data_IF_090608767795
#
_entry.id   IF_090608767795
#
_cell.length_a   1.000
_cell.length_b   1.000
_cell.length_c   1.000
_cell.angle_alpha   90.00
_cell.angle_beta   90.00
_cell.angle_gamma   90.00
#
_symmetry.space_group_name_H-M   'P 1'
#
loop_
_entity.id
_entity.type
_entity.pdbx_description
1 polymer ?
2 polymer ?
3 polymer ?
4 water ?
#
loop_
_entity_poly.entity_id
_entity_poly.type
_entity_poly.pdbx_seq_one_letter_code
_entity_poly.pdbx_strand_id
2 'polydeoxyribonucleotide' '(DC)(DA)(DC)(DC)(DG)(DG)(DA)(DT)(DA)(DG)(DA)' ?
3 'polydeoxyribonucleotide' '(DC)(DT)(DA)(DT)(DC)(5CM)(DG)(DG)(DT)(DG)(DA)' ?
#
# COMPACT_ATOMS: atom_id res chain seq x y z
N UNK A 2 -6.80 -23.90 -2.09
CA UNK A 2 -6.60 -23.36 -3.47
C UNK A 2 -7.01 -21.91 -3.61
N UNK A 3 -6.39 -20.98 -2.87
CA UNK A 3 -6.45 -19.56 -3.28
C UNK A 3 -5.31 -19.11 -4.23
N UNK A 4 -4.30 -19.94 -4.50
CA UNK A 4 -3.13 -19.46 -5.26
C UNK A 4 -3.46 -18.96 -6.69
N UNK A 5 -4.52 -19.50 -7.28
CA UNK A 5 -4.92 -19.16 -8.65
C UNK A 5 -6.36 -18.57 -8.81
N UNK A 6 -7.04 -18.24 -7.71
CA UNK A 6 -8.43 -17.80 -7.83
C UNK A 6 -8.41 -16.37 -8.39
N UNK A 7 -9.44 -16.02 -9.16
CA UNK A 7 -9.72 -14.60 -9.52
C UNK A 7 -10.92 -14.01 -8.78
N UNK A 8 -11.36 -12.80 -9.16
CA UNK A 8 -12.45 -12.11 -8.45
C UNK A 8 -13.82 -12.69 -8.84
N UNK A 9 -14.81 -12.55 -7.96
CA UNK A 9 -16.24 -12.84 -8.24
C UNK A 9 -17.00 -11.61 -8.67
N UNK A 10 -16.70 -10.49 -8.00
CA UNK A 10 -17.34 -9.21 -8.22
C UNK A 10 -16.26 -8.15 -8.41
N UNK A 11 -16.63 -6.90 -8.18
CA UNK A 11 -15.77 -5.79 -8.50
C UNK A 11 -16.41 -4.53 -7.95
N UNK A 12 -15.59 -3.58 -7.64
CA UNK A 12 -16.07 -2.30 -7.18
C UNK A 12 -16.52 -1.43 -8.35
N UNK A 13 -17.76 -0.96 -8.29
CA UNK A 13 -18.27 -0.01 -9.31
C UNK A 13 -18.82 1.24 -8.68
N UNK A 14 -19.32 1.09 -7.44
CA UNK A 14 -19.36 2.14 -6.43
C UNK A 14 -18.54 3.35 -6.90
N UNK A 15 -17.23 3.12 -7.12
CA UNK A 15 -16.36 4.15 -7.69
C UNK A 15 -15.34 3.52 -8.63
N UNK A 16 -14.70 4.33 -9.46
CA UNK A 16 -13.87 3.76 -10.53
C UNK A 16 -12.44 3.30 -10.15
N UNK A 17 -11.81 2.55 -11.07
CA UNK A 17 -10.45 2.02 -10.88
C UNK A 17 -9.47 3.11 -10.50
N UNK A 18 -9.67 4.31 -11.02
CA UNK A 18 -8.75 5.40 -10.73
C UNK A 18 -9.34 6.42 -9.76
N UNK A 19 -10.02 5.93 -8.73
CA UNK A 19 -10.55 6.75 -7.67
C UNK A 19 -9.49 7.00 -6.66
N UNK A 20 -9.20 8.26 -6.37
CA UNK A 20 -8.27 8.62 -5.29
C UNK A 20 -9.06 8.81 -4.03
N UNK A 21 -8.63 8.19 -2.96
CA UNK A 21 -9.22 8.40 -1.63
C UNK A 21 -9.89 7.15 -1.09
N UNK A 22 -10.58 7.25 0.04
CA UNK A 22 -11.29 6.04 0.52
C UNK A 22 -12.38 5.52 -0.42
N UNK A 23 -12.59 4.22 -0.48
CA UNK A 23 -13.78 3.70 -1.09
C UNK A 23 -14.89 4.02 -0.10
N UNK A 24 -15.92 4.75 -0.54
CA UNK A 24 -17.02 5.20 0.32
C UNK A 24 -17.69 4.07 1.06
N UNK A 25 -17.92 4.26 2.35
CA UNK A 25 -18.43 3.20 3.23
C UNK A 25 -17.66 1.88 3.24
N UNK A 26 -16.33 1.94 3.02
CA UNK A 26 -15.41 0.88 3.48
C UNK A 26 -14.48 1.50 4.52
N UNK A 27 -14.77 1.30 5.82
CA UNK A 27 -14.10 2.12 6.84
C UNK A 27 -12.75 1.57 7.26
N UNK A 28 -11.98 2.39 7.94
CA UNK A 28 -10.70 1.95 8.51
C UNK A 28 -10.96 0.81 9.48
N UNK A 29 -10.26 -0.33 9.35
CA UNK A 29 -10.44 -1.47 10.27
C UNK A 29 -11.05 -2.68 9.58
N UNK A 30 -11.50 -2.45 8.36
CA UNK A 30 -12.01 -3.52 7.53
C UNK A 30 -10.94 -4.61 7.38
N UNK A 31 -11.36 -5.87 7.40
CA UNK A 31 -10.43 -7.00 7.29
C UNK A 31 -10.79 -7.98 6.16
N UNK A 32 -9.79 -8.43 5.41
CA UNK A 32 -10.05 -9.47 4.43
C UNK A 32 -9.01 -10.55 4.57
N UNK A 33 -9.44 -11.80 4.56
CA UNK A 33 -8.49 -12.89 4.70
C UNK A 33 -7.47 -12.89 3.56
N UNK A 34 -7.94 -12.79 2.34
CA UNK A 34 -7.07 -12.92 1.18
C UNK A 34 -7.10 -11.67 0.33
N UNK A 35 -6.00 -11.51 -0.43
CA UNK A 35 -5.75 -10.38 -1.29
C UNK A 35 -6.82 -10.15 -2.35
N UNK A 36 -7.40 -11.24 -2.89
CA UNK A 36 -8.47 -11.14 -3.90
C UNK A 36 -9.70 -10.43 -3.37
N UNK A 37 -10.06 -10.67 -2.11
CA UNK A 37 -11.14 -9.96 -1.47
C UNK A 37 -10.84 -8.46 -1.36
N UNK A 38 -9.56 -8.13 -1.19
CA UNK A 38 -9.18 -6.74 -1.06
C UNK A 38 -9.33 -6.08 -2.41
N UNK A 39 -9.04 -6.83 -3.46
CA UNK A 39 -9.29 -6.38 -4.82
C UNK A 39 -10.78 -6.15 -5.06
N UNK A 40 -11.63 -7.09 -4.65
CA UNK A 40 -13.10 -6.96 -4.87
C UNK A 40 -13.71 -5.75 -4.16
N UNK A 41 -13.15 -5.42 -3.00
CA UNK A 41 -13.59 -4.24 -2.20
C UNK A 41 -13.36 -2.94 -2.96
N UNK A 42 -12.36 -2.96 -3.84
CA UNK A 42 -11.93 -1.76 -4.52
C UNK A 42 -10.84 -1.04 -3.76
N UNK A 43 -10.44 -1.56 -2.59
CA UNK A 43 -9.47 -0.86 -1.76
C UNK A 43 -8.07 -1.05 -2.38
N UNK A 44 -7.80 -2.22 -2.95
CA UNK A 44 -6.48 -2.43 -3.61
C UNK A 44 -6.69 -3.39 -4.74
N UNK A 45 -6.82 -2.88 -5.95
CA UNK A 45 -7.26 -3.74 -7.06
C UNK A 45 -6.23 -4.78 -7.42
N UNK A 46 -4.97 -4.39 -7.51
CA UNK A 46 -4.01 -5.41 -7.84
C UNK A 46 -3.99 -6.55 -6.81
N UNK A 47 -4.34 -7.68 -7.34
CA UNK A 47 -4.11 -9.03 -6.84
C UNK A 47 -2.83 -9.36 -6.05
N UNK A 48 -1.70 -8.99 -6.64
CA UNK A 48 -0.38 -9.40 -6.16
C UNK A 48 0.51 -8.18 -5.87
N UNK A 49 0.51 -7.21 -6.79
CA UNK A 49 1.42 -6.03 -6.73
C UNK A 49 1.21 -5.22 -5.47
N UNK A 50 2.30 -4.63 -4.98
CA UNK A 50 2.28 -3.79 -3.78
C UNK A 50 1.58 -2.45 -3.96
N UNK A 51 1.69 -1.85 -5.17
CA UNK A 51 1.14 -0.56 -5.48
C UNK A 51 0.08 -0.61 -6.60
N UNK A 52 -0.97 0.18 -6.46
CA UNK A 52 -1.85 0.37 -7.55
C UNK A 52 -1.66 1.76 -7.98
N UNK A 53 -1.30 1.95 -9.25
CA UNK A 53 -1.18 3.28 -9.80
C UNK A 53 -1.06 3.35 -11.28
N UNK A 54 -1.31 4.54 -11.81
CA UNK A 54 -1.02 4.82 -13.21
C UNK A 54 0.08 5.85 -13.23
N UNK A 55 1.10 5.63 -14.06
CA UNK A 55 2.34 6.41 -14.03
C UNK A 55 2.21 7.87 -14.48
N UNK A 56 1.09 8.20 -15.10
CA UNK A 56 0.82 9.58 -15.51
C UNK A 56 -0.23 10.29 -14.69
N UNK A 57 -0.62 9.68 -13.58
CA UNK A 57 -1.77 10.18 -12.83
C UNK A 57 -1.42 10.13 -11.35
N UNK A 58 -1.12 8.96 -10.82
CA UNK A 58 -0.74 8.79 -9.41
C UNK A 58 -1.01 7.39 -8.91
N UNK A 59 -0.70 7.12 -7.64
CA UNK A 59 -1.05 5.84 -6.98
C UNK A 59 -2.27 5.97 -6.04
N UNK A 60 -3.16 5.00 -6.15
CA UNK A 60 -4.44 5.00 -5.44
C UNK A 60 -4.32 4.25 -4.13
N UNK A 61 -3.46 3.23 -4.11
CA UNK A 61 -3.30 2.40 -2.92
C UNK A 61 -2.04 1.58 -2.93
N UNK A 62 -1.74 1.03 -1.76
CA UNK A 62 -0.61 0.15 -1.58
C UNK A 62 -0.76 -0.76 -0.34
N UNK A 63 -0.01 -1.87 -0.36
CA UNK A 63 -0.02 -2.92 0.67
C UNK A 63 1.36 -3.10 1.29
N UNK A 64 1.44 -3.05 2.64
CA UNK A 64 2.64 -3.40 3.43
C UNK A 64 2.53 -4.87 3.85
N UNK A 65 3.30 -5.71 3.19
CA UNK A 65 3.18 -7.15 3.31
C UNK A 65 4.50 -7.86 3.60
N UNK A 66 5.50 -7.15 4.07
CA UNK A 66 6.76 -7.82 4.30
C UNK A 66 7.36 -7.67 2.94
N UNK A 67 7.44 -8.74 2.14
CA UNK A 67 7.79 -8.55 0.74
C UNK A 67 9.15 -7.93 0.41
N UNK A 68 9.50 -6.79 1.02
CA UNK A 68 10.68 -6.01 0.62
C UNK A 68 11.45 -5.59 1.84
N UNK A 69 12.63 -6.15 1.94
CA UNK A 69 13.52 -5.90 3.04
C UNK A 69 13.75 -4.40 3.42
N UNK A 70 13.60 -3.47 2.51
CA UNK A 70 13.89 -2.06 2.81
C UNK A 70 12.66 -1.25 3.30
N UNK A 71 11.46 -1.85 3.38
CA UNK A 71 10.31 -1.17 3.96
C UNK A 71 10.59 -1.00 5.43
N UNK A 72 10.23 0.15 6.03
CA UNK A 72 10.28 0.32 7.48
C UNK A 72 8.92 0.84 7.94
N UNK A 73 8.28 0.16 8.88
CA UNK A 73 6.93 0.51 9.22
C UNK A 73 6.84 1.18 10.56
N UNK A 74 6.37 2.41 10.61
CA UNK A 74 6.36 3.14 11.89
C UNK A 74 4.97 3.60 12.32
N UNK A 75 3.97 2.95 11.76
CA UNK A 75 2.61 3.12 12.17
C UNK A 75 2.00 4.31 11.48
N UNK A 76 2.11 5.43 12.15
CA UNK A 76 1.48 6.61 11.68
C UNK A 76 2.28 7.16 10.49
N UNK A 77 3.53 6.69 10.37
CA UNK A 77 4.32 6.90 9.19
C UNK A 77 5.09 5.64 8.87
N UNK A 78 5.59 5.55 7.65
CA UNK A 78 6.42 4.45 7.24
C UNK A 78 7.15 4.78 5.98
N UNK A 79 8.30 4.11 5.79
CA UNK A 79 9.04 4.22 4.53
C UNK A 79 8.76 3.00 3.69
N UNK A 80 8.28 3.26 2.50
CA UNK A 80 7.91 2.20 1.60
C UNK A 80 8.95 2.13 0.50
N UNK A 81 9.14 0.92 -0.04
CA UNK A 81 10.07 0.66 -1.12
C UNK A 81 9.31 0.59 -2.46
N UNK A 82 9.89 1.17 -3.49
CA UNK A 82 9.40 0.94 -4.81
C UNK A 82 9.41 -0.53 -5.17
N UNK A 83 8.74 -0.82 -6.28
CA UNK A 83 8.80 -2.15 -6.90
C UNK A 83 9.85 -2.29 -8.02
N UNK A 84 10.13 -3.55 -8.33
CA UNK A 84 11.04 -3.90 -9.39
C UNK A 84 12.45 -4.14 -8.85
N UNK A 85 13.42 -4.05 -9.76
CA UNK A 85 14.84 -4.34 -9.48
C UNK A 85 15.04 -5.79 -9.18
N UNK A 86 14.23 -6.64 -9.81
CA UNK A 86 14.14 -8.08 -9.50
C UNK A 86 14.07 -8.97 -10.75
N UNK A 87 14.78 -10.11 -10.78
CA UNK A 87 14.69 -11.06 -11.93
C UNK A 87 13.60 -12.07 -11.65
N UNK A 88 12.46 -11.97 -12.31
CA UNK A 88 11.38 -12.89 -12.04
C UNK A 88 11.33 -14.06 -13.02
N UNK A 89 12.45 -14.37 -13.69
CA UNK A 89 12.31 -15.43 -14.70
C UNK A 89 11.93 -16.72 -14.03
N UNK A 90 11.31 -17.59 -14.82
CA UNK A 90 10.73 -18.82 -14.31
C UNK A 90 9.32 -18.57 -13.80
N UNK A 91 8.64 -17.57 -14.34
CA UNK A 91 7.23 -17.28 -13.99
C UNK A 91 7.03 -17.08 -12.50
N UNK A 92 7.99 -16.38 -11.89
CA UNK A 92 7.96 -16.03 -10.46
C UNK A 92 7.21 -14.74 -10.25
N UNK A 93 6.73 -14.55 -9.02
CA UNK A 93 6.08 -13.31 -8.59
C UNK A 93 6.98 -12.46 -7.65
N UNK A 94 7.88 -13.09 -6.91
CA UNK A 94 8.78 -12.37 -6.01
C UNK A 94 10.22 -12.91 -6.09
N UNK A 95 11.20 -12.11 -5.63
CA UNK A 95 12.62 -12.47 -5.58
C UNK A 95 13.32 -11.34 -4.88
N UNK A 96 14.61 -11.56 -4.57
CA UNK A 96 15.40 -10.55 -3.88
C UNK A 96 15.91 -9.64 -4.96
N UNK A 97 16.51 -8.51 -4.55
CA UNK A 97 16.85 -7.48 -5.53
C UNK A 97 18.07 -7.90 -6.32
N UNK A 98 18.02 -7.77 -7.63
CA UNK A 98 19.21 -8.02 -8.42
C UNK A 98 19.56 -6.85 -9.37
N UNK A 99 18.74 -5.81 -9.38
CA UNK A 99 19.10 -4.65 -10.19
C UNK A 99 18.54 -3.39 -9.60
N UNK A 100 19.06 -2.26 -10.06
CA UNK A 100 18.51 -0.98 -9.64
C UNK A 100 17.04 -0.84 -10.08
N UNK A 101 16.21 -0.36 -9.15
CA UNK A 101 14.86 0.06 -9.42
C UNK A 101 14.92 1.34 -10.22
N UNK A 102 13.79 1.71 -10.85
CA UNK A 102 13.71 2.93 -11.67
C UNK A 102 12.49 3.73 -11.29
N UNK A 103 12.50 5.03 -11.61
CA UNK A 103 11.34 5.91 -11.42
C UNK A 103 10.38 5.74 -12.59
N UNK A 104 9.78 4.55 -12.69
CA UNK A 104 8.87 4.27 -13.76
C UNK A 104 7.64 3.59 -13.22
N UNK A 105 6.61 3.56 -14.03
CA UNK A 105 5.49 2.74 -13.73
C UNK A 105 4.90 3.11 -12.36
N UNK A 106 4.66 2.14 -11.48
CA UNK A 106 4.11 2.49 -10.18
C UNK A 106 5.02 3.30 -9.29
N UNK A 107 6.32 3.07 -9.38
CA UNK A 107 7.28 3.87 -8.65
C UNK A 107 7.08 5.35 -8.96
N UNK A 108 6.92 5.62 -10.26
CA UNK A 108 6.63 6.95 -10.74
C UNK A 108 5.23 7.43 -10.32
N UNK A 109 4.24 6.54 -10.46
CA UNK A 109 2.87 6.82 -10.02
C UNK A 109 2.86 7.33 -8.61
N UNK A 110 3.56 6.61 -7.74
CA UNK A 110 3.58 6.95 -6.31
C UNK A 110 4.27 8.28 -6.10
N UNK A 111 5.34 8.52 -6.84
CA UNK A 111 6.03 9.82 -6.81
C UNK A 111 5.08 10.96 -7.11
N UNK A 112 4.20 10.76 -8.08
CA UNK A 112 3.30 11.82 -8.47
C UNK A 112 2.41 12.23 -7.32
N UNK A 113 2.12 11.34 -6.38
CA UNK A 113 1.25 11.71 -5.26
C UNK A 113 1.82 12.78 -4.34
N UNK A 114 3.13 12.91 -4.34
CA UNK A 114 3.78 13.86 -3.48
C UNK A 114 3.60 15.23 -4.12
N UNK A 115 3.28 16.22 -3.29
CA UNK A 115 2.89 17.56 -3.74
C UNK A 115 4.10 18.39 -4.12
N UNK A 116 4.65 18.08 -5.29
CA UNK A 116 5.92 18.65 -5.80
C UNK A 116 6.18 18.05 -7.21
N UNK A 117 6.66 18.85 -8.16
CA UNK A 117 6.84 18.25 -9.48
C UNK A 117 7.70 17.01 -9.44
N UNK A 118 7.36 16.07 -10.28
CA UNK A 118 8.12 14.85 -10.40
C UNK A 118 9.58 15.22 -10.69
N UNK A 119 10.46 14.49 -10.05
CA UNK A 119 11.84 14.81 -10.14
C UNK A 119 12.63 13.55 -10.07
N UNK A 120 13.42 13.31 -11.10
CA UNK A 120 14.29 12.13 -11.21
C UNK A 120 15.24 11.88 -10.00
N UNK A 121 15.63 12.89 -9.27
CA UNK A 121 16.47 12.70 -8.10
C UNK A 121 15.69 12.68 -6.77
N UNK A 122 14.37 12.79 -6.82
CA UNK A 122 13.57 12.79 -5.64
C UNK A 122 13.13 14.20 -5.38
N UNK A 123 12.18 14.31 -4.48
CA UNK A 123 11.46 15.56 -4.19
C UNK A 123 10.91 15.46 -2.78
N UNK A 124 10.63 16.60 -2.17
CA UNK A 124 9.69 16.60 -1.03
C UNK A 124 8.62 17.67 -1.12
N UNK A 125 7.47 17.37 -0.55
CA UNK A 125 6.38 18.32 -0.41
C UNK A 125 6.50 19.24 0.82
N UNK A 126 6.40 20.54 0.56
CA UNK A 126 5.98 21.58 1.59
C UNK A 126 4.59 21.32 2.27
N UNK A 127 3.49 21.44 1.52
CA UNK A 127 2.20 21.10 2.07
C UNK A 127 1.92 19.66 1.67
N UNK A 128 2.53 18.74 2.40
CA UNK A 128 2.31 17.33 2.13
C UNK A 128 0.85 16.93 2.13
N UNK A 129 0.08 17.55 3.01
CA UNK A 129 -1.33 17.23 3.14
C UNK A 129 -2.05 17.51 1.82
N UNK A 130 -1.54 18.44 1.02
CA UNK A 130 -2.16 18.74 -0.25
C UNK A 130 -1.81 17.77 -1.38
N UNK A 131 -0.98 16.78 -1.14
CA UNK A 131 -0.71 15.80 -2.17
C UNK A 131 -1.84 14.79 -2.25
N UNK A 132 -1.78 13.94 -3.24
CA UNK A 132 -2.85 12.98 -3.50
C UNK A 132 -2.84 11.88 -2.48
N UNK A 133 -4.02 11.49 -2.00
CA UNK A 133 -4.17 10.44 -0.98
C UNK A 133 -3.82 9.06 -1.47
N UNK A 134 -3.31 8.22 -0.55
CA UNK A 134 -3.04 6.78 -0.80
C UNK A 134 -3.66 5.90 0.30
N UNK A 135 -4.49 4.95 -0.14
CA UNK A 135 -5.12 3.99 0.76
C UNK A 135 -4.03 3.00 1.12
N UNK A 136 -3.88 2.77 2.41
CA UNK A 136 -2.87 1.87 2.86
C UNK A 136 -3.50 0.62 3.46
N UNK A 137 -3.03 -0.53 3.01
CA UNK A 137 -3.46 -1.79 3.57
C UNK A 137 -2.27 -2.43 4.22
N UNK A 138 -2.48 -2.97 5.43
CA UNK A 138 -1.48 -3.77 6.14
C UNK A 138 -1.87 -5.27 6.18
N UNK A 139 -0.89 -6.09 5.88
CA UNK A 139 -1.03 -7.49 5.73
C UNK A 139 -0.24 -8.15 6.82
N UNK A 140 -0.57 -9.38 7.15
CA UNK A 140 0.04 -10.02 8.30
C UNK A 140 1.49 -10.40 8.06
N UNK A 141 1.85 -10.76 6.84
CA UNK A 141 3.27 -11.08 6.53
C UNK A 141 4.17 -9.91 6.91
N UNK A 142 3.57 -8.75 7.12
CA UNK A 142 4.35 -7.61 7.58
C UNK A 142 4.86 -7.79 8.97
N UNK A 143 4.24 -8.72 9.72
CA UNK A 143 4.44 -8.81 11.18
C UNK A 143 5.75 -9.43 11.61
N UNK A 144 6.54 -9.97 10.67
CA UNK A 144 7.80 -10.51 11.10
C UNK A 144 8.58 -9.32 11.66
N UNK A 145 8.48 -8.16 11.01
CA UNK A 145 9.21 -7.00 11.49
C UNK A 145 8.41 -5.83 12.04
N UNK A 146 7.16 -5.65 11.65
CA UNK A 146 6.38 -4.56 12.19
C UNK A 146 5.41 -5.04 13.24
N UNK A 147 5.33 -4.33 14.36
CA UNK A 147 4.39 -4.63 15.40
C UNK A 147 2.98 -4.07 15.12
N UNK A 148 2.80 -3.40 13.98
CA UNK A 148 1.52 -2.82 13.57
C UNK A 148 0.72 -3.73 12.64
N UNK A 149 1.35 -4.79 12.13
CA UNK A 149 0.71 -5.65 11.15
C UNK A 149 -0.35 -6.50 11.85
N UNK A 150 -1.47 -6.79 11.17
CA UNK A 150 -2.48 -7.59 11.79
C UNK A 150 -1.99 -9.01 11.91
N UNK A 151 -2.49 -9.73 12.90
CA UNK A 151 -2.20 -11.18 13.07
C UNK A 151 -2.54 -12.01 11.81
N UNK A 152 -3.71 -11.73 11.22
CA UNK A 152 -4.27 -12.54 10.15
C UNK A 152 -4.68 -11.62 8.99
N UNK A 153 -4.43 -12.09 7.77
CA UNK A 153 -4.91 -11.44 6.56
C UNK A 153 -4.55 -9.97 6.42
N UNK A 154 -5.48 -9.20 5.86
CA UNK A 154 -5.28 -7.83 5.43
C UNK A 154 -6.22 -6.91 6.18
N UNK A 155 -5.77 -5.66 6.34
CA UNK A 155 -6.47 -4.66 7.14
C UNK A 155 -6.34 -3.29 6.47
N UNK A 156 -7.46 -2.54 6.31
CA UNK A 156 -7.45 -1.16 5.79
C UNK A 156 -7.19 -0.21 6.93
N UNK A 157 -6.06 0.50 6.85
CA UNK A 157 -5.58 1.38 7.90
C UNK A 157 -5.72 2.83 7.49
N UNK A 158 -6.17 3.08 6.27
CA UNK A 158 -6.59 4.45 5.94
C UNK A 158 -5.66 5.22 5.01
N UNK A 159 -5.94 6.50 4.88
CA UNK A 159 -5.26 7.39 3.96
C UNK A 159 -3.93 7.86 4.52
N UNK A 160 -2.87 7.63 3.77
CA UNK A 160 -1.59 8.28 4.02
C UNK A 160 -1.27 9.12 2.81
N UNK A 161 -0.18 9.88 2.90
CA UNK A 161 0.29 10.74 1.82
C UNK A 161 1.80 10.76 1.74
N UNK A 162 2.32 10.94 0.51
CA UNK A 162 3.72 10.87 0.25
C UNK A 162 4.34 12.21 0.61
N UNK A 163 5.06 12.24 1.74
CA UNK A 163 5.71 13.46 2.23
C UNK A 163 6.98 13.70 1.42
N UNK A 164 7.67 12.62 1.05
CA UNK A 164 8.96 12.73 0.36
C UNK A 164 9.28 11.41 -0.36
N UNK A 165 10.11 11.49 -1.40
CA UNK A 165 10.67 10.30 -2.04
C UNK A 165 12.07 10.51 -2.54
N UNK A 166 12.86 9.45 -2.47
CA UNK A 166 14.24 9.53 -2.88
C UNK A 166 14.84 8.14 -3.16
N UNK A 167 15.92 8.12 -3.95
CA UNK A 167 16.63 6.90 -4.29
C UNK A 167 17.86 6.67 -3.43
N UNK A 168 18.12 5.46 -3.01
CA UNK A 168 19.36 5.14 -2.38
C UNK A 168 19.54 3.66 -2.42
N UNK A 169 20.74 3.20 -2.15
CA UNK A 169 20.95 1.77 -2.16
C UNK A 169 20.15 1.14 -1.04
N UNK A 170 19.58 -0.02 -1.37
CA UNK A 170 18.94 -0.89 -0.41
C UNK A 170 19.93 -1.76 0.29
N UNK A 171 19.41 -2.60 1.18
CA UNK A 171 20.27 -3.60 1.81
C UNK A 171 20.96 -4.50 0.78
N UNK A 172 20.32 -4.73 -0.35
CA UNK A 172 20.86 -5.66 -1.34
C UNK A 172 22.08 -5.10 -2.04
N UNK A 173 22.26 -3.78 -1.92
CA UNK A 173 23.28 -3.06 -2.64
C UNK A 173 22.76 -2.27 -3.84
N UNK A 174 21.63 -2.68 -4.43
CA UNK A 174 21.09 -2.00 -5.62
C UNK A 174 20.15 -0.84 -5.27
N UNK A 175 19.98 0.10 -6.21
CA UNK A 175 19.16 1.29 -5.95
C UNK A 175 17.71 0.88 -5.71
N UNK A 176 17.09 1.48 -4.72
CA UNK A 176 15.70 1.32 -4.50
C UNK A 176 15.08 2.73 -4.40
N UNK A 177 13.80 2.85 -4.77
CA UNK A 177 13.09 4.10 -4.56
C UNK A 177 12.43 4.00 -3.18
N UNK A 178 12.65 5.04 -2.36
CA UNK A 178 12.09 5.09 -1.00
C UNK A 178 11.05 6.23 -0.83
N UNK A 179 9.94 5.89 -0.18
CA UNK A 179 8.83 6.81 -0.04
C UNK A 179 8.41 7.00 1.42
N UNK A 180 8.54 8.21 1.96
CA UNK A 180 7.96 8.46 3.31
C UNK A 180 6.46 8.79 3.22
N UNK A 181 5.64 7.98 3.92
CA UNK A 181 4.20 8.15 3.98
C UNK A 181 3.76 8.51 5.37
N UNK A 182 3.00 9.60 5.48
CA UNK A 182 2.37 10.03 6.73
C UNK A 182 0.83 9.81 6.61
N UNK A 183 0.24 9.35 7.70
CA UNK A 183 -1.19 9.15 7.81
C UNK A 183 -1.89 10.48 7.88
N UNK A 184 -2.96 10.61 7.10
CA UNK A 184 -3.85 11.74 7.12
C UNK A 184 -5.26 11.19 7.02
N UNK A 185 -5.81 10.76 8.13
CA UNK A 185 -7.12 10.12 8.10
C UNK A 185 -7.89 10.68 9.26
N UNK A 186 -9.19 10.88 9.11
CA UNK A 186 -10.00 11.45 10.21
C UNK A 186 -10.32 10.38 11.26
N UNK A 187 -10.06 9.10 11.00
CA UNK A 187 -10.44 8.03 11.94
C UNK A 187 -9.26 7.29 12.56
N UNK A 188 -9.42 6.82 13.80
CA UNK A 188 -8.30 6.27 14.56
C UNK A 188 -7.60 5.10 13.89
N UNK A 189 -6.31 4.92 14.18
CA UNK A 189 -5.58 3.77 13.68
C UNK A 189 -6.19 2.52 14.27
N UNK A 190 -6.35 1.50 13.44
CA UNK A 190 -7.09 0.35 13.90
C UNK A 190 -6.40 -0.46 14.98
N UNK A 191 -5.11 -0.32 15.17
CA UNK A 191 -4.37 -1.04 16.26
C UNK A 191 -4.48 -0.32 17.59
N UNK A 192 -4.98 0.90 17.55
CA UNK A 192 -5.31 1.75 18.68
C UNK A 192 -6.60 1.30 19.38
N UNK A 193 -6.75 1.62 20.67
CA UNK A 193 -8.02 1.34 21.37
C UNK A 193 -9.25 2.00 20.76
N UNK A 194 -9.08 3.20 20.28
CA UNK A 194 -10.18 3.88 19.67
C UNK A 194 -10.58 3.11 18.41
N UNK A 195 -9.60 2.78 17.58
CA UNK A 195 -9.87 2.01 16.38
C UNK A 195 -10.48 0.64 16.67
N UNK A 196 -9.98 -0.04 17.70
CA UNK A 196 -10.53 -1.35 18.07
C UNK A 196 -11.99 -1.24 18.53
N UNK A 197 -12.30 -0.18 19.28
CA UNK A 197 -13.69 0.07 19.68
C UNK A 197 -14.56 0.33 18.46
N UNK A 198 -14.01 1.04 17.51
CA UNK A 198 -14.77 1.44 16.35
C UNK A 198 -15.05 0.24 15.45
N UNK A 199 -14.01 -0.57 15.24
CA UNK A 199 -14.10 -1.84 14.54
C UNK A 199 -15.20 -2.68 15.14
N UNK A 200 -15.21 -2.79 16.47
CA UNK A 200 -16.24 -3.53 17.16
C UNK A 200 -17.58 -2.80 16.99
N UNK A 201 -17.54 -1.50 17.20
CA UNK A 201 -18.77 -0.72 17.18
C UNK A 201 -19.46 -0.79 15.82
N UNK A 202 -18.70 -1.01 14.74
CA UNK A 202 -19.22 -1.19 13.36
C UNK A 202 -19.43 -2.64 12.91
N UNK A 203 -19.07 -3.59 13.76
CA UNK A 203 -19.28 -4.99 13.45
C UNK A 203 -18.36 -5.51 12.37
N UNK A 204 -17.21 -4.89 12.23
CA UNK A 204 -16.22 -5.40 11.29
C UNK A 204 -15.65 -6.73 11.80
N UNK A 205 -15.59 -7.68 10.89
CA UNK A 205 -15.01 -8.97 11.18
C UNK A 205 -14.22 -9.41 9.92
N UNK A 206 -13.25 -10.28 10.12
CA UNK A 206 -12.51 -10.83 8.99
C UNK A 206 -13.43 -11.34 7.90
N UNK A 207 -13.19 -10.95 6.68
CA UNK A 207 -14.00 -11.41 5.59
C UNK A 207 -13.28 -12.55 4.92
N UNK A 208 -13.92 -13.71 4.97
CA UNK A 208 -13.41 -14.89 4.34
C UNK A 208 -14.12 -15.09 2.99
N UNK A 209 -13.54 -15.90 2.13
CA UNK A 209 -14.14 -16.24 0.84
C UNK A 209 -15.53 -16.83 0.96
N UNK A 210 -16.38 -16.55 -0.04
CA UNK A 210 -17.71 -17.21 -0.15
C UNK A 210 -17.53 -18.69 -0.40
#
# INVERSE_FOLDING_TARGET
SGMACVGRTTECTIVPANHFGPIPGVPVGTMWRFRVQVSESGVHRPHVAGIHGRSNDGAYSLVLAGGYEDDVDNGNYFTYTGSGGRDLSGNKRTAGQSSDQKLTNNNRALALNCHSPINEKGAEAEDWRQGKPVRVVRNMKGGKHSKYAPAEGNRYDGIYKVVKYWPERGKSGFLVWRYLLRRDDTEPEPWTREGKDRTRQLGLTMQYPE
#
